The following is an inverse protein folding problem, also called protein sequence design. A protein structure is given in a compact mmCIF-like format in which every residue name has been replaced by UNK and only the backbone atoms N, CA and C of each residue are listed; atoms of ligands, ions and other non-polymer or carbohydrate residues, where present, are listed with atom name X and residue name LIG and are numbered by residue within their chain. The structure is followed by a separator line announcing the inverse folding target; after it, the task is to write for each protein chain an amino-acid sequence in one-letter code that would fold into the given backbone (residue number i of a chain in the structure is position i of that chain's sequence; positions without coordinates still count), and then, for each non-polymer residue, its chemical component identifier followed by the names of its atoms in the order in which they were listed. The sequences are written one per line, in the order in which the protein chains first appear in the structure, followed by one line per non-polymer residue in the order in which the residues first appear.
data_IF_491382791899
#
_entry.id   IF_491382791899
#
_cell.length_a   1.000
_cell.length_b   1.000
_cell.length_c   1.000
_cell.angle_alpha   90.00
_cell.angle_beta   90.00
_cell.angle_gamma   90.00
#
_symmetry.space_group_name_H-M   'P 1'
#
loop_
_entity.id
_entity.type
_entity.pdbx_description
1 polymer ?
#
# COMPACT_ATOMS: atom_id res chain seq x y z
N UNK A 1 10.67 1.06 -1.14
CA UNK A 1 11.09 0.66 0.28
C UNK A 1 9.82 1.29 1.04
N UNK A 2 8.45 1.06 1.49
CA UNK A 2 7.57 0.84 1.74
C UNK A 2 7.62 1.49 3.94
N UNK A 3 6.41 2.12 3.95
CA UNK A 3 6.64 2.29 5.17
C UNK A 3 5.80 1.09 6.14
N UNK A 4 6.71 0.11 6.18
CA UNK A 4 5.98 -1.00 7.06
C UNK A 4 5.51 -0.55 8.22
N UNK A 5 5.76 0.05 9.56
CA UNK A 5 5.54 0.57 10.47
C UNK A 5 4.44 1.42 10.63
N UNK A 6 3.85 1.98 9.61
CA UNK A 6 2.54 2.73 9.29
C UNK A 6 1.94 1.79 9.07
N UNK A 7 2.14 0.92 8.08
CA UNK A 7 0.58 -0.19 7.36
C UNK A 7 0.69 -1.09 8.27
N UNK A 8 1.71 -1.40 9.69
CA UNK A 8 1.03 -2.20 10.52
C UNK A 8 0.60 -1.16 11.47
N UNK A 9 0.67 -0.15 12.32
CA UNK A 9 -0.49 0.51 12.90
C UNK A 9 -1.73 0.88 12.55
N UNK A 10 -1.90 1.11 11.20
CA UNK A 10 -3.21 0.97 10.69
C UNK A 10 -3.68 -0.44 10.66
N UNK A 11 -3.62 -2.03 10.06
CA UNK A 11 -3.83 -2.92 10.61
C UNK A 11 -4.43 -3.15 11.54
N UNK A 12 -3.65 -2.54 12.64
CA UNK A 12 -4.03 -2.93 14.18
C UNK A 12 -5.14 -1.99 14.50
N UNK A 13 -4.99 -0.62 14.14
CA UNK A 13 -6.00 0.50 14.25
C UNK A 13 -7.80 0.37 13.71
N UNK A 14 -7.47 -0.84 12.27
CA UNK A 14 -8.52 -1.07 11.91
C UNK A 14 -9.57 -2.21 12.40
N UNK A 15 -8.85 -2.76 13.19
CA UNK A 15 -9.04 -4.58 14.16
C UNK A 15 -8.74 -5.35 13.03
N UNK A 16 -7.85 -5.58 12.12
CA UNK A 16 -7.97 -6.36 11.37
C UNK A 16 -6.31 -6.87 11.78
N UNK A 17 -6.06 -8.80 10.85
CA UNK A 17 -4.66 -8.67 10.96
C UNK A 17 -4.09 -8.53 9.82
N UNK A 18 -2.52 -8.66 9.65
CA UNK A 18 -2.03 -9.06 8.30
C UNK A 18 -1.95 -10.41 7.56
N UNK A 19 -2.51 -11.45 8.86
CA UNK A 19 -2.87 -12.83 8.55
C UNK A 19 -4.37 -12.52 6.97
N UNK A 20 -5.65 -11.74 7.34
CA UNK A 20 -6.65 -11.57 6.94
C UNK A 20 -6.16 -10.57 5.87
N UNK A 21 -5.71 -9.55 5.81
CA UNK A 21 -5.60 -8.56 4.92
C UNK A 21 -5.22 -9.37 3.40
N UNK A 22 -3.53 -10.09 3.96
CA UNK A 22 -3.06 -11.51 2.94
C UNK A 22 -4.18 -12.31 2.15
N UNK A 23 -5.04 -12.61 3.03
CA UNK A 23 -6.43 -13.60 2.36
C UNK A 23 -7.14 -12.87 1.75
N UNK A 24 -7.55 -11.69 2.38
CA UNK A 24 -8.47 -10.61 1.14
C UNK A 24 -7.76 -10.36 -0.24
N UNK A 25 -6.73 -10.11 0.38
CA UNK A 25 -5.91 -9.41 -1.60
C UNK A 25 -5.40 -10.58 -2.19
N UNK A 26 -5.38 -11.81 -1.41
CA UNK A 26 -5.61 -12.92 -2.13
C UNK A 26 -3.71 -12.95 -2.93
N UNK A 27 -2.64 -12.90 -1.57
CA UNK A 27 -1.68 -12.91 -1.96
C UNK A 27 -1.19 -13.83 -0.37
N UNK A 28 -0.10 -14.91 -0.78
CA UNK A 28 0.39 -16.03 0.28
C UNK A 28 0.71 -15.12 1.40
N UNK A 29 0.20 -15.84 2.49
CA UNK A 29 1.00 -14.93 3.64
C UNK A 29 2.23 -14.73 4.31
N UNK A 30 3.01 -16.53 3.80
CA UNK A 30 4.49 -16.39 3.80
C UNK A 30 5.05 -14.84 2.94
N UNK A 31 4.33 -14.77 1.80
CA UNK A 31 4.78 -13.67 0.77
C UNK A 31 4.65 -12.11 1.29
N UNK A 32 3.52 -11.95 2.00
CA UNK A 32 2.71 -10.74 2.39
C UNK A 32 4.03 -10.69 3.99
N UNK A 33 4.04 -11.47 4.48
CA UNK A 33 4.97 -11.62 6.45
C UNK A 33 6.79 -11.20 5.32
N UNK A 34 7.36 -11.78 4.34
CA UNK A 34 8.46 -11.38 3.78
C UNK A 34 8.71 -9.98 3.06
N UNK A 35 7.31 -9.45 2.66
CA UNK A 35 7.47 -8.13 2.19
C UNK A 35 7.17 -7.30 3.40
N UNK A 36 6.60 -7.61 4.15
CA UNK A 36 6.33 -7.05 5.74
C UNK A 36 7.66 -6.56 6.43
N UNK A 37 8.45 -7.84 6.34
CA UNK A 37 9.59 -8.39 7.21
C UNK A 37 11.17 -7.21 6.58
N UNK A 38 10.60 -7.40 4.88
CA UNK A 38 12.12 -6.64 4.52
C UNK A 38 11.77 -5.23 3.70
N UNK A 39 10.71 -4.46 4.32
CA UNK A 39 9.90 -3.59 3.39
C UNK A 39 10.37 -3.89 1.76
N UNK A 40 9.71 -4.95 1.43
CA UNK A 40 9.89 -5.67 0.17
C UNK A 40 8.58 -5.02 -0.84
N UNK A 41 8.76 -4.70 -2.00
CA UNK A 41 7.49 -4.17 -2.91
C UNK A 41 6.38 -4.82 -3.13
N UNK A 42 5.31 -4.23 -2.55
CA UNK A 42 4.16 -4.24 -3.39
C UNK A 42 3.47 -3.93 -4.42
N UNK A 43 2.84 -5.01 -5.67
CA UNK A 43 2.67 -4.28 -6.89
C UNK A 43 1.66 -3.13 -6.77
N UNK A 44 1.36 -2.40 -7.91
CA UNK A 44 0.35 -1.57 -7.78
C UNK A 44 -1.22 -1.82 -7.70
N UNK A 45 -1.70 -2.85 -7.77
CA UNK A 45 -2.48 -3.52 -7.83
C UNK A 45 -3.11 -4.16 -6.26
N UNK A 46 -1.85 -4.80 -5.51
CA UNK A 46 -1.76 -5.15 -4.38
C UNK A 46 -2.18 -4.06 -3.47
N UNK A 47 -1.66 -2.83 -4.05
CA UNK A 47 -1.17 -1.83 -2.98
C UNK A 47 -3.14 -0.98 -3.20
N UNK A 48 -3.62 -1.02 -3.86
CA UNK A 48 -4.81 -0.89 -4.34
C UNK A 48 -5.77 -1.70 -3.99
N UNK A 49 -5.65 -2.92 -3.42
CA UNK A 49 -6.41 -4.42 -2.29
C UNK A 49 -6.49 -3.31 -1.09
N UNK A 50 -5.07 -3.47 -0.94
CA UNK A 50 -4.91 -2.97 0.75
C UNK A 50 -5.52 -1.61 0.94
N UNK A 51 -5.87 -1.01 0.09
CA UNK A 51 -6.58 0.47 0.44
C UNK A 51 -7.67 0.36 0.39
N UNK A 52 -8.48 -1.00 0.04
CA UNK A 52 -10.09 -1.08 -0.26
C UNK A 52 -9.97 -2.02 1.37
N UNK A 53 -9.22 -2.92 1.34
CA UNK A 53 -9.41 -3.74 2.35
C UNK A 53 -9.26 -2.96 3.88
N UNK A 54 -8.24 -2.12 3.89
CA UNK A 54 -7.86 -1.38 5.26
C UNK A 54 -8.02 -0.16 4.26
N UNK A 55 -9.24 0.55 4.83
CA UNK A 55 -10.16 2.33 4.00
C UNK A 55 -8.82 3.21 4.31
N UNK A 56 -7.87 3.26 3.41
CA UNK A 56 -6.39 4.10 3.71
C UNK A 56 -7.04 5.67 2.82
N UNK A 57 -6.44 6.18 3.07
CA UNK A 57 -6.55 7.60 2.46
C UNK A 57 -5.67 7.63 1.81
N UNK A 58 -5.82 8.68 0.17
CA UNK A 58 -5.04 8.63 -0.73
C UNK A 58 -3.44 9.25 0.40
N UNK A 59 -3.29 10.17 1.15
CA UNK A 59 -2.15 10.59 1.77
C UNK A 59 -1.77 9.61 2.22
N UNK A 60 -2.23 8.08 3.38
CA UNK A 60 -1.74 7.32 3.84
C UNK A 60 -1.27 6.40 3.09
N UNK A 61 -1.91 6.11 1.59
CA UNK A 61 -1.32 4.97 0.62
C UNK A 61 -0.22 5.82 -0.38
N UNK A 62 0.17 6.82 0.08
CA UNK A 62 0.77 7.65 -0.54
C UNK A 62 2.39 7.75 0.71
N UNK A 63 2.29 8.00 1.52
CA UNK A 63 2.86 7.67 2.75
C UNK A 63 3.31 6.44 2.95
N UNK A 64 2.38 5.38 2.54
CA UNK A 64 2.93 3.96 3.16
C UNK A 64 3.92 3.63 1.86
N UNK A 65 2.91 3.37 0.64
CA UNK A 65 3.91 2.94 -0.96
C UNK A 65 4.51 3.78 -1.51
N UNK A 66 4.74 5.00 -1.35
CA UNK A 66 5.72 6.03 -1.96
C UNK A 66 6.81 6.61 -1.63
N UNK A 67 6.61 6.61 0.21
CA UNK A 67 6.98 7.53 0.71
C UNK A 67 7.10 9.46 0.31
N UNK A 68 8.15 9.76 1.19
CA UNK A 68 8.48 10.96 1.15
C UNK A 68 8.41 12.14 -0.61
N UNK A 69 9.29 10.94 -0.99
CA UNK A 69 9.73 11.66 -2.70
C UNK A 69 8.84 10.82 -3.70
N UNK A 70 7.98 11.14 -4.24
CA UNK A 70 6.96 11.41 -5.35
C UNK A 70 7.34 12.14 -6.33
N UNK A 71 7.78 12.62 -7.04
CA UNK A 71 7.84 13.59 -7.98
C UNK A 71 6.82 13.97 -9.06
N UNK A 72 6.46 14.85 -8.78
CA UNK A 72 5.09 15.27 -9.35
C UNK A 72 5.09 15.77 -10.29
N UNK A 73 5.50 14.82 -11.99
CA UNK A 73 5.47 14.93 -13.24
C UNK A 73 3.92 14.49 -13.34
N UNK A 74 3.22 15.72 -13.42
CA UNK A 74 2.09 15.79 -14.69
C UNK A 74 2.11 15.97 -15.52
N UNK A 75 2.36 15.00 -17.04
CA UNK A 75 1.57 15.02 -17.90
C UNK A 75 0.67 15.57 -18.28
N UNK A 76 0.39 16.83 -18.41
CA UNK A 76 -0.71 17.39 -19.08
C UNK A 76 -0.85 17.10 -20.50
N UNK A 77 -1.76 15.90 -21.08
CA UNK A 77 -1.68 16.05 -22.12
C UNK A 77 -2.48 17.17 -22.62
N UNK A 78 -2.16 18.56 -22.65
CA UNK A 78 -2.81 19.56 -23.85
C UNK A 78 -2.40 18.94 -24.81
N UNK A 79 -3.98 18.50 -25.61
CA UNK A 79 -4.06 18.07 -27.29
C UNK A 79 -4.38 19.30 -27.65
N UNK A 80 -4.48 20.32 -28.22
CA UNK A 80 -4.81 21.77 -29.20
C UNK A 80 -5.70 21.11 -29.73
N UNK A 81 -7.32 21.86 -29.84
CA UNK A 81 -7.92 21.22 -30.79
C UNK A 81 -7.61 21.30 -32.23
#
# INVERSE_FOLDING_TARGET
MINVAKLKGLIVERGTTQQAVADSIGINRSTFYRKMKNGGDFTIAEAKKIKEEIPLTDDEAIEIFFGKKVAFSRHVNRQPA
#
